data_IF_665770346231
#
_entry.id   IF_665770346231
#
_cell.length_a   1.000
_cell.length_b   1.000
_cell.length_c   1.000
_cell.angle_alpha   90.00
_cell.angle_beta   90.00
_cell.angle_gamma   90.00
#
_symmetry.space_group_name_H-M   'P 1'
#
loop_
_entity.id
_entity.type
_entity.pdbx_description
1 polymer ?
#
# COMPACT_ATOMS: atom_id res chain seq x y z
N UNK A 1 -30.27 9.88 15.84
CA UNK A 1 -29.15 8.82 15.82
C UNK A 1 -29.82 8.24 14.52
N UNK A 2 -28.75 8.11 13.31
CA UNK A 2 -29.41 7.73 12.23
C UNK A 2 -28.21 6.91 11.69
N UNK A 3 -28.51 5.35 11.95
CA UNK A 3 -28.12 4.12 11.58
C UNK A 3 -27.83 3.92 10.29
N UNK A 4 -26.57 3.80 9.94
CA UNK A 4 -26.29 3.80 8.41
C UNK A 4 -26.15 2.53 8.30
N UNK A 5 -26.97 1.59 7.50
CA UNK A 5 -26.87 0.37 6.90
C UNK A 5 -25.64 -0.46 6.08
N UNK A 6 -24.92 -0.91 7.06
CA UNK A 6 -23.76 -1.97 6.32
C UNK A 6 -24.11 -2.24 5.00
N UNK A 7 -23.79 -2.00 3.75
CA UNK A 7 -23.59 -2.60 2.43
C UNK A 7 -23.11 -3.56 2.15
N UNK A 8 -24.05 -4.76 2.38
CA UNK A 8 -22.93 -6.40 1.75
C UNK A 8 -22.05 -6.08 1.07
N UNK A 9 -20.80 -6.06 0.73
CA UNK A 9 -19.94 -5.97 -0.38
C UNK A 9 -20.34 -7.41 -1.61
N UNK A 10 -21.26 -6.96 -2.36
CA UNK A 10 -21.02 -7.63 -3.64
C UNK A 10 -20.31 -7.98 -4.65
N UNK A 11 -20.27 -9.08 -5.00
CA UNK A 11 -19.89 -10.50 -5.75
C UNK A 11 -19.30 -9.58 -7.10
N UNK A 12 -18.55 -9.02 -7.12
CA UNK A 12 -17.78 -8.35 -8.73
C UNK A 12 -16.49 -7.57 -7.72
N UNK A 13 -15.55 -8.38 -8.38
CA UNK A 13 -13.79 -8.34 -8.12
C UNK A 13 -13.60 -6.68 -8.67
N UNK A 14 -13.93 -6.13 -9.21
CA UNK A 14 -13.17 -4.90 -10.19
C UNK A 14 -13.20 -3.74 -9.99
N UNK A 15 -14.04 -3.70 -8.93
CA UNK A 15 -13.91 -1.94 -8.60
C UNK A 15 -14.42 -1.62 -7.03
N UNK A 16 -14.03 -2.00 -6.35
CA UNK A 16 -14.03 -1.88 -5.05
C UNK A 16 -13.63 -0.95 -4.66
N UNK A 17 -13.74 0.58 -4.16
CA UNK A 17 -12.84 1.53 -3.38
C UNK A 17 -11.93 1.42 -2.78
N UNK A 18 -10.83 1.85 -2.86
CA UNK A 18 -9.94 1.51 -2.02
C UNK A 18 -9.98 2.30 -0.03
N UNK A 19 -10.28 1.85 0.12
CA UNK A 19 -10.22 1.95 1.98
C UNK A 19 -8.75 3.39 2.53
N UNK A 20 -9.43 4.15 2.88
CA UNK A 20 -8.42 4.75 3.16
C UNK A 20 -8.18 4.88 4.63
N UNK A 21 -6.65 4.54 5.25
CA UNK A 21 -6.54 4.48 6.54
C UNK A 21 -5.66 5.26 7.30
N UNK A 22 -5.35 6.45 8.16
CA UNK A 22 -4.72 7.45 8.69
C UNK A 22 -5.22 7.82 9.68
N UNK A 23 -4.25 8.94 9.89
CA UNK A 23 -4.57 9.58 11.52
C UNK A 23 -6.11 9.93 11.74
N UNK A 24 -7.07 10.35 10.52
CA UNK A 24 -8.20 11.33 10.10
C UNK A 24 -9.32 9.94 10.33
N UNK A 25 -8.84 8.44 9.74
CA UNK A 25 -9.40 7.68 9.00
C UNK A 25 -9.24 6.41 9.94
N UNK A 26 -9.66 5.93 11.03
CA UNK A 26 -9.37 4.72 11.70
C UNK A 26 -9.99 3.89 11.15
N UNK A 27 -10.01 2.17 11.75
CA UNK A 27 -10.64 1.58 11.36
C UNK A 27 -11.73 1.21 12.38
N UNK A 28 -12.41 0.62 12.28
CA UNK A 28 -14.01 -0.10 13.39
C UNK A 28 -13.42 -0.92 13.42
N UNK A 29 -13.12 -2.24 12.61
CA UNK A 29 -12.72 -3.63 13.05
C UNK A 29 -11.69 -3.85 12.61
N UNK A 30 -10.59 -5.12 12.75
CA UNK A 30 -9.84 -5.97 11.97
C UNK A 30 -10.23 -6.42 10.66
N UNK A 31 -9.37 -6.43 9.90
CA UNK A 31 -9.72 -7.67 8.69
C UNK A 31 -9.82 -8.98 9.46
N UNK A 32 -11.06 -9.72 8.28
CA UNK A 32 -11.07 -11.25 8.23
C UNK A 32 -10.14 -12.03 8.05
N UNK A 33 -9.22 -12.61 9.53
CA UNK A 33 -8.52 -13.36 9.52
C UNK A 33 -8.31 -14.73 8.72
N UNK A 34 -9.43 -14.88 8.44
CA UNK A 34 -9.70 -16.25 7.39
C UNK A 34 -8.89 -15.45 5.71
N UNK A 35 -8.90 -14.39 5.37
CA UNK A 35 -8.59 -13.66 4.17
C UNK A 35 -7.12 -13.64 3.84
N UNK A 36 -6.37 -13.82 5.15
CA UNK A 36 -4.56 -13.49 5.13
C UNK A 36 -4.15 -14.79 5.05
N UNK A 37 -2.88 -14.83 4.08
CA UNK A 37 -1.91 -15.80 3.50
C UNK A 37 -0.64 -15.04 3.80
N UNK A 38 0.32 -16.43 4.31
CA UNK A 38 1.84 -16.10 4.59
C UNK A 38 2.48 -15.07 2.86
N UNK A 39 3.58 -14.09 3.27
CA UNK A 39 4.37 -14.51 1.35
C UNK A 39 5.67 -14.42 1.77
N UNK A 40 6.18 -14.93 0.52
CA UNK A 40 7.39 -14.85 0.34
C UNK A 40 7.84 -16.73 0.98
N UNK A 41 8.88 -16.61 1.86
CA UNK A 41 9.08 -17.87 2.93
C UNK A 41 9.22 -16.98 4.24
N UNK A 42 7.82 -16.14 4.44
CA UNK A 42 7.97 -15.26 6.13
C UNK A 42 6.25 -15.98 6.57
N UNK A 43 6.58 -17.40 7.41
CA UNK A 43 4.96 -17.41 7.97
C UNK A 43 4.41 -17.03 7.99
N UNK A 44 5.47 -16.07 9.41
CA UNK A 44 4.52 -14.73 9.98
C UNK A 44 4.16 -13.38 9.41
N UNK A 45 4.15 -13.24 8.27
CA UNK A 45 4.08 -11.84 7.27
C UNK A 45 3.10 -12.47 6.49
N UNK A 46 1.86 -12.07 6.92
CA UNK A 46 0.95 -11.98 5.96
C UNK A 46 0.05 -10.95 5.79
N UNK A 47 -0.26 -11.18 4.21
CA UNK A 47 -1.46 -10.04 3.51
C UNK A 47 -2.76 -10.62 3.11
N UNK A 48 -3.92 -9.59 2.74
CA UNK A 48 -5.06 -10.03 2.14
C UNK A 48 -4.89 -10.83 1.36
N UNK A 49 -4.79 -12.00 0.85
CA UNK A 49 -5.25 -13.04 -0.54
C UNK A 49 -4.75 -12.62 -1.62
N UNK A 50 -5.74 -11.51 -1.84
CA UNK A 50 -5.65 -10.77 -3.30
C UNK A 50 -4.38 -9.97 -3.46
N UNK A 51 -4.04 -9.08 -2.36
CA UNK A 51 -2.62 -8.45 -1.96
C UNK A 51 -1.51 -9.48 -2.16
N UNK A 52 -1.61 -10.44 -1.50
CA UNK A 52 -0.46 -10.95 -1.40
C UNK A 52 -0.09 -12.36 -2.96
N UNK A 53 -1.03 -12.65 -3.94
CA UNK A 53 -1.19 -12.45 -5.10
C UNK A 53 -0.51 -12.23 -5.54
N UNK A 54 -1.09 -10.86 -6.01
CA UNK A 54 -0.74 -10.00 -6.64
C UNK A 54 1.32 -9.66 -6.70
N UNK A 55 1.29 -9.93 -5.13
CA UNK A 55 2.69 -9.25 -4.68
C UNK A 55 3.70 -10.61 -5.15
N UNK A 56 3.27 -12.22 -4.69
CA UNK A 56 4.08 -13.37 -5.45
C UNK A 56 3.85 -13.09 -6.93
N UNK A 57 2.98 -12.59 -8.19
CA UNK A 57 3.15 -12.49 -9.21
C UNK A 57 3.80 -11.48 -9.49
N UNK A 58 4.52 -10.26 -9.40
CA UNK A 58 5.59 -9.01 -9.23
C UNK A 58 6.67 -9.85 -9.14
N UNK A 59 6.48 -10.37 -7.51
CA UNK A 59 8.30 -10.82 -7.19
C UNK A 59 8.61 -12.17 -8.11
N UNK A 60 7.79 -12.74 -8.26
CA UNK A 60 8.14 -13.82 -9.71
C UNK A 60 8.68 -13.34 -10.58
N UNK A 61 7.98 -12.16 -11.27
CA UNK A 61 8.81 -11.65 -12.67
C UNK A 61 10.24 -10.95 -12.42
N UNK A 62 10.54 -10.72 -11.46
CA UNK A 62 11.81 -10.35 -11.15
C UNK A 62 12.24 -10.54 -10.24
N UNK A 63 12.33 -12.15 -9.97
CA UNK A 63 13.00 -12.83 -9.08
C UNK A 63 13.33 -12.44 -7.78
N UNK A 64 12.64 -11.41 -6.90
CA UNK A 64 12.30 -10.40 -6.17
C UNK A 64 12.92 -11.14 -4.88
N UNK A 65 12.35 -12.31 -4.27
CA UNK A 65 12.66 -13.01 -3.39
C UNK A 65 13.91 -13.25 -2.60
N UNK A 66 14.72 -13.34 -3.75
CA UNK A 66 16.52 -13.81 -3.41
C UNK A 66 16.79 -12.63 -2.74
N UNK A 67 16.30 -11.28 -3.20
CA UNK A 67 17.00 -10.13 -3.04
C UNK A 67 16.48 -8.81 -2.26
N UNK A 68 15.10 -9.76 -2.01
CA UNK A 68 14.34 -8.64 -1.24
C UNK A 68 13.40 -9.61 -0.19
N UNK A 69 13.18 -8.89 1.24
CA UNK A 69 12.16 -9.78 1.74
C UNK A 69 10.90 -9.19 2.65
N UNK A 70 10.08 -10.11 3.18
CA UNK A 70 9.00 -9.46 3.32
C UNK A 70 9.36 -8.56 4.73
N UNK A 71 9.34 -7.66 5.41
CA UNK A 71 9.43 -7.03 6.80
C UNK A 71 8.21 -7.20 7.23
N UNK A 72 7.28 -6.64 7.22
CA UNK A 72 6.17 -6.99 7.72
C UNK A 72 4.60 -6.82 7.12
N UNK A 73 3.35 -7.35 7.37
CA UNK A 73 2.48 -7.11 6.89
C UNK A 73 1.28 -7.12 7.44
N UNK A 74 0.05 -7.74 7.67
CA UNK A 74 -1.11 -7.59 8.42
C UNK A 74 -0.28 -7.51 9.99
N UNK A 75 -0.42 -6.58 10.84
CA UNK A 75 -0.69 -6.69 12.15
C UNK A 75 -2.19 -6.47 13.19
N UNK A 76 -2.13 -7.54 14.12
CA UNK A 76 -3.57 -6.84 15.00
C UNK A 76 -3.16 -5.30 15.90
N UNK A 77 -4.95 -4.82 16.12
CA UNK A 77 -4.88 -3.71 16.78
C UNK A 77 -3.34 -3.73 18.05
N UNK A 78 -3.28 -5.03 18.86
CA UNK A 78 -2.74 -5.27 20.02
C UNK A 78 -0.91 -5.10 19.20
N UNK A 79 -0.72 -6.04 18.16
CA UNK A 79 0.60 -5.82 17.50
C UNK A 79 0.90 -3.83 17.09
N UNK A 80 0.07 -3.72 17.01
CA UNK A 80 0.31 -1.93 16.51
C UNK A 80 0.54 -1.06 17.62
N UNK A 81 -0.19 -1.89 19.16
CA UNK A 81 -0.21 -0.72 20.19
C UNK A 81 1.31 -1.37 20.76
N UNK A 82 1.93 -2.33 20.67
CA UNK A 82 3.07 -2.46 21.20
C UNK A 82 4.08 -2.13 20.54
N UNK A 83 4.34 -1.80 19.19
CA UNK A 83 4.80 -1.45 17.95
C UNK A 83 5.18 0.14 18.30
N UNK A 84 4.27 0.84 18.65
CA UNK A 84 4.00 2.29 19.06
C UNK A 84 4.40 2.35 20.31
N UNK A 85 4.51 1.85 21.46
CA UNK A 85 4.88 2.26 22.56
C UNK A 85 6.07 1.43 22.64
N UNK A 86 6.83 0.50 22.14
CA UNK A 86 8.25 0.16 21.71
C UNK A 86 8.76 1.29 20.92
N UNK A 87 8.72 1.67 20.15
CA UNK A 87 9.40 3.02 19.18
C UNK A 87 9.24 4.13 20.19
N UNK A 88 8.25 4.41 20.94
CA UNK A 88 7.98 5.71 22.10
C UNK A 88 9.02 5.50 22.86
N UNK A 89 9.26 4.57 23.43
CA UNK A 89 10.47 3.97 24.33
C UNK A 89 11.71 4.13 23.61
N UNK A 90 11.93 3.58 22.55
CA UNK A 90 13.42 2.97 21.76
C UNK A 90 13.82 4.17 21.18
N UNK A 91 13.40 5.15 20.40
CA UNK A 91 13.25 5.89 19.36
C UNK A 91 12.71 7.05 19.91
N UNK A 92 11.75 7.68 21.04
CA UNK A 92 11.32 8.83 21.37
C UNK A 92 9.91 8.82 20.44
N UNK A 93 9.19 10.05 20.98
CA UNK A 93 8.20 9.94 20.74
C UNK A 93 7.93 10.91 19.37
N UNK A 94 8.52 11.72 18.96
CA UNK A 94 8.83 12.69 17.97
C UNK A 94 9.15 11.88 16.92
N UNK A 95 10.27 10.70 16.80
CA UNK A 95 10.16 9.92 15.89
C UNK A 95 8.86 8.41 15.52
N UNK A 96 8.06 8.15 16.71
CA UNK A 96 7.52 7.56 16.90
C UNK A 96 6.43 8.30 15.61
N UNK A 97 5.62 9.51 15.79
CA UNK A 97 4.59 9.83 15.51
C UNK A 97 4.53 10.18 13.75
N UNK A 98 6.09 10.04 13.42
CA UNK A 98 6.48 10.72 12.06
C UNK A 98 6.82 9.11 11.16
N UNK A 99 6.86 8.27 11.81
CA UNK A 99 7.11 6.68 10.80
C UNK A 99 6.22 5.75 11.63
N UNK A 100 5.25 5.61 12.84
CA UNK A 100 4.04 4.74 13.35
C UNK A 100 3.09 5.03 13.34
N UNK A 101 2.38 4.71 12.72
CA UNK A 101 0.57 5.10 12.72
C UNK A 101 0.34 4.68 14.11
N UNK A 102 -0.72 5.62 14.64
CA UNK A 102 -1.30 5.06 15.92
C UNK A 102 -2.28 3.65 15.50
N UNK A 103 -2.14 3.13 16.89
CA UNK A 103 -3.33 1.95 16.45
C UNK A 103 -4.55 2.02 16.17
N UNK A 104 -5.37 1.33 15.44
CA UNK A 104 -6.26 1.64 14.69
C UNK A 104 -6.64 2.42 13.24
N UNK A 105 -5.45 3.16 13.41
CA UNK A 105 -5.06 3.52 11.94
C UNK A 105 -3.86 3.46 11.46
N UNK A 106 -3.55 2.25 11.48
CA UNK A 106 -2.12 1.71 10.49
C UNK A 106 -2.99 0.96 9.47
N UNK A 107 -2.60 1.33 8.35
CA UNK A 107 -3.04 0.47 6.82
C UNK A 107 -2.52 -0.93 7.37
N UNK A 108 -1.67 -1.41 7.94
CA UNK A 108 -1.36 -2.78 8.16
C UNK A 108 -2.19 -3.54 8.64
N UNK A 109 -3.13 -2.98 9.77
CA UNK A 109 -4.58 -3.71 10.14
C UNK A 109 -5.56 -3.88 9.30
N UNK A 110 -5.20 -3.35 8.25
CA UNK A 110 -6.45 -4.19 6.43
C UNK A 110 -5.43 -5.02 6.14
N UNK A 111 -4.49 -5.62 5.98
CA UNK A 111 -3.93 -6.63 5.56
C UNK A 111 -2.90 -6.68 4.10
N UNK A 112 -3.33 -4.96 3.46
CA UNK A 112 -3.13 -4.83 2.28
C UNK A 112 -1.79 -3.64 2.38
N UNK A 113 -1.08 -3.25 3.24
CA UNK A 113 0.29 -2.48 3.67
C UNK A 113 1.39 -4.13 3.58
N UNK A 114 2.42 -3.47 2.81
CA UNK A 114 3.21 -4.68 2.97
C UNK A 114 4.63 -3.15 3.45
N UNK A 115 5.42 -3.86 4.42
CA UNK A 115 7.30 -3.07 4.62
C UNK A 115 7.91 -3.93 3.98
N UNK A 116 8.71 -4.00 3.03
CA UNK A 116 9.47 -4.78 2.12
C UNK A 116 11.38 -4.04 2.67
N UNK A 117 11.92 -4.99 2.93
CA UNK A 117 13.50 -4.69 3.41
C UNK A 117 14.46 -5.22 2.30
N UNK A 118 15.78 -4.22 1.63
CA UNK A 118 16.54 -5.26 0.90
C UNK A 118 17.33 -5.80 1.34
N UNK A 119 17.69 -7.25 0.87
CA UNK A 119 18.10 -8.15 1.54
C UNK A 119 20.09 -7.90 1.55
N UNK A 120 20.54 -7.75 2.61
CA UNK A 120 21.60 -7.61 2.67
C UNK A 120 22.60 -8.64 3.74
N UNK A 121 23.63 -9.39 2.99
CA UNK A 121 24.36 -10.10 3.62
C UNK A 121 25.21 -9.43 5.05
N UNK A 122 24.84 -10.43 6.07
CA UNK A 122 25.26 -9.95 7.38
C UNK A 122 25.19 -8.55 8.22
N UNK A 123 23.48 -8.31 7.45
CA UNK A 123 23.11 -7.19 7.84
C UNK A 123 21.79 -7.50 8.72
N UNK A 124 21.62 -6.83 9.87
CA UNK A 124 20.15 -7.02 10.16
C UNK A 124 19.41 -5.74 9.82
N UNK A 125 18.24 -6.37 9.39
CA UNK A 125 16.71 -5.26 8.94
C UNK A 125 16.35 -4.57 10.03
N UNK A 126 16.62 -2.69 9.98
CA UNK A 126 15.76 -2.30 10.70
C UNK A 126 14.13 -2.56 10.64
N UNK A 127 13.31 -3.04 11.78
CA UNK A 127 11.79 -3.73 11.72
C UNK A 127 10.85 -2.19 11.45
N UNK A 128 11.68 -0.80 11.66
CA UNK A 128 10.83 0.59 11.56
C UNK A 128 10.65 1.16 10.58
N UNK A 129 12.22 1.27 9.97
CA UNK A 129 12.34 1.83 9.11
C UNK A 129 13.94 0.52 8.07
N UNK A 130 13.02 -0.42 7.08
CA UNK A 130 14.43 -1.20 6.86
C UNK A 130 14.64 -0.59 5.57
N UNK A 131 16.03 -0.87 5.36
CA UNK A 131 16.49 -0.08 3.72
C UNK A 131 15.78 -0.69 2.25
N UNK A 132 15.69 0.00 1.90
CA UNK A 132 14.34 -0.44 0.39
C UNK A 132 15.17 0.95 -0.70
N UNK A 133 16.03 0.67 -1.40
CA UNK A 133 16.65 1.58 -2.53
C UNK A 133 15.84 1.97 -3.45
N UNK A 134 16.05 3.35 -4.12
CA UNK A 134 15.17 3.64 -5.39
C UNK A 134 16.11 2.80 -7.25
N UNK A 135 17.01 1.99 -6.34
CA UNK A 135 18.19 1.32 -7.54
C UNK A 135 18.12 0.22 -7.85
N UNK A 136 18.45 -1.06 -8.50
CA UNK A 136 18.78 -2.17 -8.74
C UNK A 136 17.41 -2.81 -8.58
N UNK A 137 17.38 -4.14 -8.08
CA UNK A 137 16.04 -4.64 -8.07
C UNK A 137 15.04 -4.06 -6.85
N UNK A 138 15.25 -3.39 -6.06
CA UNK A 138 13.95 -2.64 -5.56
C UNK A 138 13.65 -1.32 -6.21
N UNK A 139 14.32 -1.11 -7.15
CA UNK A 139 14.04 0.05 -7.88
C UNK A 139 13.56 -0.67 -9.16
N UNK A 140 13.19 -2.10 -9.63
CA UNK A 140 12.46 -2.66 -10.65
C UNK A 140 11.55 -2.97 -10.19
N UNK A 141 11.40 -3.29 -8.44
CA UNK A 141 9.80 -3.40 -7.87
C UNK A 141 9.48 -2.50 -8.47
N UNK A 142 9.66 -1.63 -7.39
CA UNK A 142 8.90 -0.06 -7.39
C UNK A 142 8.13 0.00 -8.69
N UNK A 143 9.02 0.17 -9.86
CA UNK A 143 8.86 0.74 -11.49
C UNK A 143 7.39 -0.47 -11.51
N UNK A 144 7.58 -2.06 -11.42
CA UNK A 144 6.17 -2.66 -11.56
C UNK A 144 5.37 -2.66 -11.12
N UNK A 145 5.12 -1.91 -9.18
CA UNK A 145 4.36 -2.45 -8.35
C UNK A 145 3.08 -1.81 -8.49
N UNK A 146 2.65 -0.67 -9.92
CA UNK A 146 1.95 -0.30 -10.01
C UNK A 146 0.91 -1.19 -11.15
N UNK A 147 1.71 -1.61 -11.75
CA UNK A 147 0.67 -3.03 -12.49
C UNK A 147 0.32 -4.14 -12.25
N UNK A 148 0.97 -4.35 -10.62
CA UNK A 148 0.46 -4.88 -9.52
C UNK A 148 -0.52 -4.84 -8.82
N UNK A 149 -1.29 -3.28 -8.89
CA UNK A 149 -1.79 -2.63 -7.74
C UNK A 149 -1.15 -2.23 -6.67
N UNK A 150 -0.14 -2.23 -6.66
CA UNK A 150 0.89 -1.79 -5.28
C UNK A 150 0.80 -0.27 -5.49
N UNK A 151 1.27 0.48 -4.59
CA UNK A 151 1.95 1.83 -4.70
C UNK A 151 2.77 2.16 -3.66
N UNK A 152 3.82 3.03 -3.39
CA UNK A 152 4.25 3.51 -2.76
C UNK A 152 3.60 4.43 -1.99
N UNK A 153 3.38 4.12 -0.65
CA UNK A 153 2.02 4.79 -0.21
C UNK A 153 2.83 6.06 0.66
N UNK A 154 3.97 6.35 1.31
CA UNK A 154 4.29 7.39 1.57
C UNK A 154 5.93 7.96 1.00
N UNK A 155 5.16 8.52 -0.20
CA UNK A 155 6.57 9.39 -1.08
C UNK A 155 6.59 10.78 -0.56
N UNK A 156 8.68 10.86 -0.50
CA UNK A 156 8.56 12.16 -0.24
C UNK A 156 8.18 13.59 -0.41
N UNK A 157 7.76 14.60 -0.15
CA UNK A 157 7.30 15.73 0.12
C UNK A 157 6.14 15.92 0.29
N UNK A 158 5.75 14.28 0.14
CA UNK A 158 4.20 14.31 0.25
C UNK A 158 3.33 14.19 2.22
N UNK A 159 4.53 14.64 2.72
CA UNK A 159 4.48 14.32 4.42
C UNK A 159 3.04 15.23 5.03
N UNK A 160 3.09 16.07 4.25
CA UNK A 160 2.07 17.54 4.87
C UNK A 160 0.24 16.60 4.53
N UNK A 161 0.56 15.83 3.53
CA UNK A 161 -1.25 15.10 2.84
C UNK A 161 -1.15 14.12 4.10
N UNK A 162 0.13 12.65 3.92
CA UNK A 162 -0.19 12.08 4.34
C UNK A 162 0.24 12.22 5.86
N UNK A 163 0.53 12.94 6.48
CA UNK A 163 0.93 12.70 7.89
C UNK A 163 1.75 11.96 8.75
N UNK A 164 2.92 11.46 7.53
CA UNK A 164 3.78 10.00 7.20
C UNK A 164 5.22 10.67 6.73
N UNK A 165 5.86 10.33 7.46
CA UNK A 165 7.26 10.44 6.71
C UNK A 165 7.95 9.82 5.84
N UNK A 166 9.05 10.06 4.88
CA UNK A 166 8.87 9.53 3.49
C UNK A 166 9.13 7.80 3.86
N UNK A 167 8.36 6.95 3.37
CA UNK A 167 9.08 5.67 3.47
C UNK A 167 8.96 4.50 2.50
N UNK A 168 10.38 4.55 2.00
CA UNK A 168 10.69 3.96 0.63
C UNK A 168 10.49 2.61 0.46
N UNK A 169 10.19 1.90 2.08
CA UNK A 169 9.74 0.77 1.69
C UNK A 169 8.63 -0.01 2.36
N UNK A 170 7.67 1.07 2.63
CA UNK A 170 6.24 0.57 2.26
C UNK A 170 5.21 1.22 1.29
N UNK A 171 4.82 -0.34 1.11
CA UNK A 171 3.69 -0.41 -0.37
C UNK A 171 2.49 -0.61 0.19
N UNK A 172 1.20 0.30 -0.60
CA UNK A 172 -0.26 0.14 -0.39
C UNK A 172 -0.49 -0.88 -1.73
N UNK A 173 -1.63 -2.25 -1.00
CA UNK A 173 -2.41 -2.21 -2.23
C UNK A 173 -3.71 -1.60 -2.55
N UNK A 174 -3.79 -1.15 -3.33
CA UNK A 174 -4.47 -0.47 -3.84
C UNK A 174 -5.74 -1.38 -5.10
N UNK A 175 -4.97 -2.31 -5.44
CA UNK A 175 -5.82 -2.83 -6.92
C UNK A 175 -5.51 -1.76 -8.18
N UNK A 176 -5.89 -2.72 -9.04
CA UNK A 176 -6.48 -2.02 -10.40
C UNK A 176 -7.74 -1.73 -10.43
N UNK A 177 -7.87 -0.78 -11.46
CA UNK A 177 -6.78 0.22 -12.03
C UNK A 177 -6.62 1.01 -11.17
N UNK A 178 -6.82 1.41 -10.00
CA UNK A 178 -6.49 2.79 -9.04
C UNK A 178 -4.77 2.94 -8.74
N UNK A 179 -3.81 1.77 -8.23
CA UNK A 179 -2.60 2.15 -8.34
C UNK A 179 -2.07 2.72 -9.87
N UNK A 180 -2.58 2.69 -10.75
CA UNK A 180 -2.20 3.15 -12.00
C UNK A 180 -2.65 4.51 -12.64
N UNK A 181 -3.70 4.51 -12.19
CA UNK A 181 -4.27 6.04 -11.89
C UNK A 181 -3.73 6.92 -10.87
N UNK A 182 -3.22 6.20 -9.77
CA UNK A 182 -2.30 7.01 -8.81
C UNK A 182 -1.41 7.59 -9.54
N UNK A 183 -0.46 6.63 -9.99
CA UNK A 183 1.00 7.02 -10.24
C UNK A 183 0.47 7.96 -11.60
N UNK A 184 -0.29 7.38 -12.84
CA UNK A 184 -0.23 8.56 -13.67
C UNK A 184 -0.68 9.82 -13.34
N UNK A 185 -1.05 10.35 -12.33
CA UNK A 185 -1.55 11.53 -12.15
C UNK A 185 -0.71 12.12 -10.78
N UNK A 186 0.03 11.51 -10.03
CA UNK A 186 1.09 11.60 -8.95
C UNK A 186 0.49 11.71 -7.88
N UNK A 187 -0.71 10.88 -7.43
CA UNK A 187 -1.60 11.39 -6.51
C UNK A 187 -1.24 10.01 -5.13
N UNK A 188 -1.07 10.72 -3.69
CA UNK A 188 -1.06 9.67 -2.86
C UNK A 188 -2.55 9.58 -1.89
N UNK A 189 -2.78 8.50 -1.46
CA UNK A 189 -3.75 7.86 -1.52
C UNK A 189 -5.04 9.23 -1.19
N UNK A 190 -4.49 9.48 -0.30
CA UNK A 190 -5.71 10.59 0.42
C UNK A 190 -5.91 11.58 -0.78
N UNK A 191 -5.36 11.95 -1.69
CA UNK A 191 -5.80 12.82 -3.10
C UNK A 191 -6.47 11.88 -3.85
N UNK A 192 -6.16 10.89 -4.32
CA UNK A 192 -6.76 10.02 -4.94
C UNK A 192 -8.28 9.63 -4.73
N UNK A 193 -8.60 9.79 -3.07
CA UNK A 193 -9.58 9.21 -3.26
C UNK A 193 -10.98 10.53 -2.87
N UNK A 194 -9.91 11.79 -2.61
CA UNK A 194 -10.90 13.40 -2.98
C UNK A 194 -11.55 13.05 -4.17
N UNK A 195 -10.06 12.76 -5.27
CA UNK A 195 -11.14 12.89 -6.58
C UNK A 195 -12.18 11.97 -6.80
N UNK A 196 -11.95 10.94 -6.53
CA UNK A 196 -12.93 9.91 -6.73
C UNK A 196 -14.54 10.43 -6.00
N UNK A 197 -14.40 11.28 -4.69
CA UNK A 197 -15.47 11.69 -4.57
C UNK A 197 -16.33 12.91 -5.29
N UNK A 198 -15.21 13.69 -5.79
CA UNK A 198 -15.57 14.78 -6.75
C UNK A 198 -16.19 14.61 -8.00
N UNK A 199 -15.80 12.93 -8.37
CA UNK A 199 -15.90 12.29 -9.87
C UNK A 199 -16.96 11.38 -9.32
N UNK A 200 -17.97 11.11 -9.07
CA UNK A 200 -18.68 10.03 -9.18
C UNK A 200 -18.47 9.24 -10.32
N UNK A 201 -18.84 9.67 -11.15
CA UNK A 201 -18.80 9.29 -13.16
C UNK A 201 -17.54 9.06 -13.57
N UNK A 202 -17.04 7.86 -13.03
CA UNK A 202 -15.89 7.00 -14.02
C UNK A 202 -14.89 7.56 -14.74
N UNK A 203 -13.31 7.73 -14.00
CA UNK A 203 -12.32 7.98 -15.34
C UNK A 203 -12.66 6.97 -16.42
N UNK A 204 -12.99 7.53 -17.62
CA UNK A 204 -13.40 7.35 -19.07
C UNK A 204 -11.84 7.61 -19.24
N UNK A 205 -10.27 6.83 -19.43
CA UNK A 205 -9.17 6.82 -20.74
C UNK A 205 -10.36 7.01 -21.97
N UNK A 206 -10.13 7.71 -22.69
CA UNK A 206 -10.71 8.53 -23.65
C UNK A 206 -9.13 7.60 -24.62
N UNK A 207 -9.47 6.78 -25.60
CA UNK A 207 -8.51 6.49 -26.19
C UNK A 207 -8.66 7.81 -27.34
N UNK A 208 -7.34 8.08 -27.66
CA UNK A 208 -6.81 9.20 -28.68
C UNK A 208 -7.56 8.89 -30.30
N UNK A 209 -8.68 9.46 -30.18
CA UNK A 209 -9.03 9.20 -32.33
C UNK A 209 -7.71 9.83 -33.00
N UNK A 210 -7.15 8.26 -33.27
CA UNK A 210 -6.26 8.30 -34.96
C UNK A 210 -7.05 9.72 -35.88
N UNK A 211 -6.45 10.26 -36.30
CA UNK A 211 -6.72 11.29 -37.31
C UNK A 211 -6.52 10.51 -38.47
N UNK A 212 -7.47 10.47 -39.10
CA UNK A 212 -7.56 9.85 -40.82
C UNK A 212 -6.96 10.52 -41.46
N UNK A 213 -5.28 10.44 -41.90
CA UNK A 213 -4.48 10.64 -42.87
C UNK A 213 -5.42 11.05 -44.50
N UNK A 214 -5.57 12.61 -45.07
CA UNK A 214 -5.76 12.69 -46.17
C UNK A 214 -5.46 11.83 -46.99
N UNK A 215 -6.26 10.79 -48.04
CA UNK A 215 -6.12 10.76 -49.46
C UNK A 215 -6.39 12.01 -50.43
N UNK A 216 -5.73 12.67 -51.22
CA UNK A 216 -5.95 13.04 -52.78
C UNK A 216 -5.03 13.13 -53.31
N UNK A 217 -5.64 13.11 -54.42
CA UNK A 217 -5.02 12.59 -56.46
C UNK A 217 -3.76 12.49 -56.32
#
# INVERSE_FOLDING_TARGET
MRHRICKSYGTEPALTRPVLVNRENGLETDCDMSELVPVGKAPDVLLHRRAAAALEHLMAQIDGWEHIVPVSGWRSFRQQTDIWNDTVITRGEDFARRFVALPGHSEHQTGLAIDLGWKQENREIDFICPVFPYTGICGQFRKLAPSFGFVERYPAGKEKITGISHEPWHFRYVGLPHSLAMVSLGLVLEEYILLLDVSPQGVGVSPKKRRPGHESI
#
